data_IF_274609022528
#
_entry.id   IF_274609022528
#
_cell.length_a   1.000
_cell.length_b   1.000
_cell.length_c   1.000
_cell.angle_alpha   90.00
_cell.angle_beta   90.00
_cell.angle_gamma   90.00
#
_symmetry.space_group_name_H-M   'P 1'
#
loop_
_entity.id
_entity.type
_entity.pdbx_description
1 polymer ?
#
# COMPACT_ATOMS: atom_id res chain seq x y z
N UNK A 1 9.07 33.27 79.49
CA UNK A 1 8.25 31.89 79.48
C UNK A 1 8.12 32.14 78.10
N UNK A 2 8.54 31.08 77.14
CA UNK A 2 8.47 31.35 75.94
C UNK A 2 7.20 30.47 75.01
N UNK A 3 6.69 30.66 74.39
CA UNK A 3 4.95 30.03 73.56
C UNK A 3 5.35 29.91 72.24
N UNK A 4 6.05 28.74 72.11
CA UNK A 4 6.32 27.95 70.50
C UNK A 4 5.21 28.27 69.72
N UNK A 5 4.61 28.46 68.84
CA UNK A 5 3.84 28.01 68.12
C UNK A 5 4.42 27.15 66.98
N UNK A 6 3.50 25.60 67.03
CA UNK A 6 4.07 24.64 66.05
C UNK A 6 3.15 24.75 64.65
N UNK A 7 3.41 25.11 63.40
CA UNK A 7 2.89 25.10 62.42
C UNK A 7 2.91 23.84 62.08
N UNK A 8 1.64 23.03 61.82
CA UNK A 8 1.28 21.78 61.41
C UNK A 8 1.14 21.87 59.89
N UNK A 9 2.11 20.97 59.55
CA UNK A 9 2.63 20.92 57.87
C UNK A 9 1.53 19.83 57.43
N UNK A 10 -0.06 20.03 57.14
CA UNK A 10 -0.44 18.74 56.51
C UNK A 10 -0.18 18.03 55.02
N UNK A 11 0.86 16.78 55.26
CA UNK A 11 1.11 16.36 54.52
C UNK A 11 0.07 15.54 53.68
N UNK A 12 -0.59 16.22 52.49
CA UNK A 12 -1.30 15.66 51.77
C UNK A 12 -0.78 14.78 50.83
N UNK A 13 -0.19 13.41 51.02
CA UNK A 13 -0.12 12.70 50.55
C UNK A 13 -1.29 11.97 49.08
N UNK A 14 -1.05 12.90 48.27
CA UNK A 14 -1.86 12.54 47.47
C UNK A 14 -1.72 10.88 46.61
N UNK A 15 -2.50 9.60 47.09
CA UNK A 15 -1.94 8.56 46.27
C UNK A 15 -1.74 8.50 44.81
N UNK A 16 -1.21 8.36 44.22
CA UNK A 16 -0.56 8.05 42.87
C UNK A 16 -1.23 6.87 42.29
N UNK A 17 -2.55 7.06 41.70
CA UNK A 17 -3.63 6.13 41.40
C UNK A 17 -2.10 5.16 39.98
N UNK A 18 -2.28 4.02 40.55
CA UNK A 18 -0.91 3.72 39.16
C UNK A 18 -1.81 3.73 37.64
N UNK A 19 -1.19 4.32 37.16
CA UNK A 19 -1.89 4.76 35.44
C UNK A 19 -1.93 3.17 35.40
N UNK A 20 -2.75 2.41 34.65
CA UNK A 20 -3.04 1.90 33.86
C UNK A 20 -1.81 1.55 32.57
N UNK A 21 -1.01 0.23 33.15
CA UNK A 21 0.21 -0.09 31.72
C UNK A 21 0.12 0.19 30.64
N UNK A 22 0.72 0.89 29.85
CA UNK A 22 -0.05 1.27 28.22
C UNK A 22 0.74 -0.03 27.50
N UNK A 23 -0.59 -0.13 26.87
CA UNK A 23 -0.45 -1.55 25.83
C UNK A 23 0.28 -0.68 24.68
N UNK A 24 1.47 -1.26 24.28
CA UNK A 24 2.17 -0.97 23.16
C UNK A 24 2.26 -2.02 22.11
N UNK A 25 1.63 -1.34 20.77
CA UNK A 25 1.58 -2.87 19.71
C UNK A 25 2.79 -1.70 18.47
N UNK A 26 3.24 -2.31 17.90
CA UNK A 26 4.15 -2.20 16.85
C UNK A 26 4.03 -2.81 15.47
N UNK A 27 4.03 -2.26 14.51
CA UNK A 27 3.69 -3.27 13.18
C UNK A 27 5.06 -2.92 12.06
N UNK A 28 5.13 -3.34 11.12
CA UNK A 28 5.77 -3.32 9.99
C UNK A 28 5.08 -3.98 8.72
N UNK A 29 5.94 -2.93 7.71
CA UNK A 29 5.22 -3.62 6.37
C UNK A 29 5.13 -2.53 5.10
N UNK A 30 4.25 -2.69 4.38
CA UNK A 30 3.74 -2.27 2.79
C UNK A 30 3.43 -0.86 3.25
N UNK A 31 4.41 -0.17 2.57
CA UNK A 31 4.80 1.62 2.12
C UNK A 31 3.25 1.46 1.52
N UNK A 32 2.85 0.96 0.65
CA UNK A 32 1.70 1.21 -0.02
C UNK A 32 0.32 1.89 0.74
N UNK A 33 0.21 0.97 2.08
CA UNK A 33 -1.04 1.91 3.10
C UNK A 33 -0.89 2.76 4.29
N UNK A 34 0.83 3.05 4.26
CA UNK A 34 1.00 4.09 4.72
C UNK A 34 0.72 5.10 5.40
N UNK A 35 0.06 6.06 4.29
CA UNK A 35 -0.43 7.23 4.69
C UNK A 35 -1.95 7.34 5.42
N UNK A 36 -2.44 5.92 5.45
CA UNK A 36 -3.50 6.16 5.89
C UNK A 36 -4.04 5.23 6.98
N UNK A 37 -2.62 4.05 7.46
CA UNK A 37 -2.04 3.70 8.47
C UNK A 37 -1.53 4.93 9.37
N UNK A 38 -0.65 5.72 9.32
CA UNK A 38 -0.34 7.13 10.06
C UNK A 38 -1.44 8.07 10.65
N UNK A 39 -2.54 8.10 9.20
CA UNK A 39 -3.51 8.68 9.86
C UNK A 39 -4.50 8.28 10.72
N UNK A 40 -5.03 6.82 10.73
CA UNK A 40 -5.39 5.97 11.76
C UNK A 40 -4.55 5.80 12.77
N UNK A 41 -3.51 5.20 13.00
CA UNK A 41 -2.95 5.26 14.07
C UNK A 41 -2.83 6.47 15.01
N UNK A 42 -2.47 7.35 14.61
CA UNK A 42 -2.80 8.90 15.22
C UNK A 42 -3.75 9.04 15.29
N UNK A 43 -4.83 9.17 14.81
CA UNK A 43 -6.38 9.43 15.11
C UNK A 43 -6.89 8.40 16.35
N UNK A 44 -6.29 6.78 16.28
CA UNK A 44 -6.80 6.03 17.49
C UNK A 44 -6.06 6.51 18.69
N UNK A 45 -4.43 6.62 18.64
CA UNK A 45 -3.88 6.79 19.93
C UNK A 45 -4.24 7.80 20.44
N UNK A 46 -4.80 8.81 20.21
CA UNK A 46 -5.51 10.36 20.51
C UNK A 46 -7.09 9.96 21.00
N UNK A 47 -7.87 9.13 20.75
CA UNK A 47 -8.86 8.26 21.48
C UNK A 47 -8.61 7.45 22.56
N UNK A 48 -7.42 6.68 22.58
CA UNK A 48 -7.16 5.74 23.37
C UNK A 48 -5.64 5.76 23.58
N UNK A 49 -5.35 6.46 25.11
CA UNK A 49 -4.41 6.90 25.70
C UNK A 49 -3.71 5.53 26.24
N UNK A 50 -4.54 4.95 26.63
CA UNK A 50 -4.22 3.51 27.20
C UNK A 50 -3.31 2.33 26.44
N UNK A 51 -3.63 2.83 24.77
CA UNK A 51 -2.87 2.17 23.55
C UNK A 51 -2.12 3.06 23.06
N UNK A 52 -0.72 2.34 22.79
CA UNK A 52 0.38 3.42 22.00
C UNK A 52 0.66 1.97 20.58
N UNK A 53 0.21 2.94 19.29
CA UNK A 53 0.19 1.90 18.24
C UNK A 53 1.49 2.45 17.66
N UNK A 54 2.45 1.76 17.11
CA UNK A 54 3.24 2.40 16.45
C UNK A 54 3.56 1.41 14.76
N UNK A 55 4.20 2.22 13.97
CA UNK A 55 4.19 0.95 12.30
C UNK A 55 5.42 1.59 11.84
N UNK A 56 5.69 0.72 11.15
CA UNK A 56 7.19 0.78 10.14
C UNK A 56 7.16 0.47 8.86
N UNK A 57 6.63 1.64 7.96
CA UNK A 57 7.06 1.57 6.52
C UNK A 57 8.66 1.00 6.28
N UNK A 58 8.54 -0.19 5.83
CA UNK A 58 9.65 -0.62 5.56
C UNK A 58 9.45 -1.94 3.71
N UNK A 59 8.58 -1.51 3.81
CA UNK A 59 8.15 -2.51 2.31
C UNK A 59 7.49 -3.93 3.15
N UNK A 60 6.16 -4.78 2.08
CA UNK A 60 5.59 -5.63 2.64
C UNK A 60 6.78 -7.04 2.84
N UNK A 61 7.77 -7.06 2.35
CA UNK A 61 8.47 -8.10 2.29
C UNK A 61 9.32 -8.24 3.52
N UNK A 62 9.49 -6.89 3.72
CA UNK A 62 10.10 -6.44 5.29
C UNK A 62 9.29 -6.71 6.75
N UNK A 63 8.11 -6.99 6.12
CA UNK A 63 7.01 -6.90 7.24
C UNK A 63 6.50 -8.26 7.25
N UNK A 64 6.47 -9.17 6.25
CA UNK A 64 6.42 -10.47 6.28
C UNK A 64 7.01 -11.08 7.22
N UNK A 65 8.96 -10.65 6.80
CA UNK A 65 10.11 -11.38 7.93
C UNK A 65 9.98 -10.97 9.12
N UNK A 66 9.53 -9.86 9.68
CA UNK A 66 9.60 -9.71 10.96
C UNK A 66 8.27 -9.92 11.61
N UNK A 67 7.26 -10.05 11.20
CA UNK A 67 5.44 -11.20 11.53
C UNK A 67 6.37 -12.05 12.07
N UNK A 68 6.55 -12.77 10.57
CA UNK A 68 6.84 -14.64 10.75
C UNK A 68 8.10 -14.61 11.96
N UNK A 69 8.94 -13.78 12.01
CA UNK A 69 10.33 -13.87 12.94
C UNK A 69 9.12 -12.88 14.60
N UNK A 70 8.11 -13.03 14.66
CA UNK A 70 7.50 -12.36 16.08
C UNK A 70 8.10 -11.40 16.60
N UNK A 71 8.79 -10.58 16.31
CA UNK A 71 9.42 -9.27 16.01
C UNK A 71 8.60 -8.12 16.38
N UNK A 72 7.07 -7.95 15.51
CA UNK A 72 6.32 -6.79 15.89
C UNK A 72 5.12 -7.80 15.93
N UNK A 73 3.98 -7.11 16.89
CA UNK A 73 2.78 -7.63 16.97
C UNK A 73 1.74 -7.99 15.54
N UNK A 74 2.18 -6.73 14.82
CA UNK A 74 1.29 -7.22 13.38
C UNK A 74 2.36 -6.77 12.24
N UNK A 75 2.02 -7.49 11.29
CA UNK A 75 2.72 -6.93 9.58
C UNK A 75 1.80 -6.25 8.79
N UNK A 76 2.45 -5.24 7.81
CA UNK A 76 1.31 -4.54 6.70
C UNK A 76 2.10 -5.41 5.45
N UNK A 77 0.98 -5.87 4.35
CA UNK A 77 1.27 -6.40 3.49
C UNK A 77 0.81 -6.48 1.83
N UNK A 78 0.90 -5.56 1.38
CA UNK A 78 0.18 -6.04 -0.32
C UNK A 78 0.39 -7.60 -1.01
N UNK A 79 1.50 -7.84 -0.64
CA UNK A 79 1.54 -9.21 -1.55
C UNK A 79 0.92 -10.13 -0.32
N UNK A 80 0.14 -10.84 -0.80
CA UNK A 80 -0.23 -12.12 0.28
C UNK A 80 0.60 -13.19 0.81
N UNK A 81 1.10 -13.41 1.94
CA UNK A 81 1.43 -14.79 2.50
C UNK A 81 1.45 -15.93 1.33
N UNK A 82 2.42 -16.91 0.79
CA UNK A 82 2.44 -17.94 0.18
C UNK A 82 2.24 -19.12 1.30
N UNK A 83 1.38 -20.00 0.38
CA UNK A 83 1.20 -21.29 1.37
C UNK A 83 2.42 -21.69 2.65
N UNK A 84 3.63 -21.77 1.34
CA UNK A 84 5.02 -22.05 2.16
C UNK A 84 5.38 -20.97 3.54
N UNK A 85 5.39 -19.68 3.08
CA UNK A 85 5.29 -18.75 4.00
C UNK A 85 4.32 -19.44 5.24
N UNK A 86 3.22 -19.50 5.20
CA UNK A 86 2.17 -19.34 6.16
C UNK A 86 2.60 -20.90 6.73
N UNK A 87 2.93 -21.71 5.84
CA UNK A 87 3.54 -23.00 6.71
C UNK A 87 4.45 -23.15 7.66
N UNK A 88 5.75 -22.29 7.23
CA UNK A 88 7.10 -21.61 7.92
C UNK A 88 6.57 -21.60 9.03
N UNK A 89 5.53 -20.80 9.25
CA UNK A 89 4.70 -20.20 10.85
C UNK A 89 3.60 -20.92 11.59
N UNK A 90 3.64 -22.22 11.15
CA UNK A 90 2.54 -23.21 11.29
C UNK A 90 1.29 -22.40 11.37
N UNK A 91 1.10 -22.01 10.43
CA UNK A 91 -0.47 -21.72 9.99
C UNK A 91 -1.01 -20.40 10.56
N UNK A 92 0.13 -19.94 11.64
CA UNK A 92 -0.41 -19.39 12.88
C UNK A 92 -0.56 -17.47 11.87
N UNK A 93 -1.27 -17.29 10.85
CA UNK A 93 -1.49 -16.00 10.52
C UNK A 93 -2.99 -15.80 9.70
N UNK A 94 -3.78 -14.63 10.10
CA UNK A 94 -4.82 -14.37 9.47
C UNK A 94 -4.39 -13.24 8.42
N UNK A 95 -5.08 -12.83 7.17
CA UNK A 95 -4.55 -11.63 6.38
C UNK A 95 -6.10 -11.28 6.52
N UNK A 96 -5.90 -9.68 7.14
CA UNK A 96 -7.17 -8.79 7.00
C UNK A 96 -7.17 -8.09 6.03
N UNK A 97 -7.85 -7.87 5.03
CA UNK A 97 -7.92 -6.73 4.35
C UNK A 97 -8.27 -5.66 5.04
N UNK A 98 -7.44 -4.39 4.38
CA UNK A 98 -7.95 -2.90 5.17
C UNK A 98 -8.31 -2.08 4.14
N UNK A 99 -7.87 -1.64 3.25
CA UNK A 99 -8.55 -0.47 2.17
C UNK A 99 -7.79 -1.13 0.53
N UNK A 100 -8.35 -0.14 -0.41
CA UNK A 100 -7.86 -0.57 -1.32
C UNK A 100 -6.68 0.53 -2.14
N UNK A 101 -6.28 0.24 -3.02
CA UNK A 101 -5.23 1.25 -3.67
C UNK A 101 -5.46 1.21 -5.20
N UNK A 102 -4.67 1.89 -6.01
CA UNK A 102 -4.26 1.81 -6.77
C UNK A 102 -2.46 1.91 -7.53
N UNK A 103 -1.95 1.17 -8.46
CA UNK A 103 -0.16 1.30 -7.92
C UNK A 103 -0.33 2.14 -9.69
N UNK A 104 -0.30 3.50 -9.94
CA UNK A 104 0.15 4.16 -10.68
C UNK A 104 1.27 4.05 -11.36
N UNK A 105 1.59 4.54 -12.82
CA UNK A 105 2.42 4.83 -13.71
C UNK A 105 2.82 6.08 -13.29
N UNK A 106 3.46 6.63 -12.15
CA UNK A 106 4.08 8.33 -12.14
C UNK A 106 5.04 8.25 -13.36
N UNK A 107 5.09 9.92 -13.63
CA UNK A 107 6.31 10.02 -14.88
C UNK A 107 6.55 11.52 -14.15
N UNK A 108 7.53 11.88 -15.23
CA UNK A 108 8.06 13.44 -14.43
C UNK A 108 8.29 13.69 -16.40
N UNK A 109 7.84 14.73 -16.68
CA UNK A 109 7.56 15.52 -18.34
C UNK A 109 7.35 16.58 -18.15
N UNK A 110 8.01 17.09 -18.20
CA UNK A 110 8.21 18.50 -17.88
C UNK A 110 7.04 19.77 -19.09
N UNK A 111 7.33 19.56 -20.01
CA UNK A 111 6.52 20.03 -21.33
C UNK A 111 5.62 19.60 -21.97
N UNK A 112 4.89 17.87 -20.98
CA UNK A 112 3.63 17.45 -21.30
C UNK A 112 2.92 17.86 -20.31
N UNK A 113 1.99 18.54 -20.45
CA UNK A 113 0.46 19.15 -19.59
C UNK A 113 -0.78 18.12 -20.04
N UNK A 114 -0.74 17.01 -20.59
CA UNK A 114 -1.96 16.35 -21.34
C UNK A 114 -1.08 15.03 -20.69
N UNK A 115 -2.42 14.46 -19.68
CA UNK A 115 -1.72 13.11 -19.20
C UNK A 115 -1.64 12.23 -20.59
N UNK A 116 -0.73 11.36 -19.93
CA UNK A 116 0.04 10.27 -21.19
C UNK A 116 -1.00 8.86 -20.96
N UNK A 117 -1.15 8.40 -21.84
CA UNK A 117 -1.93 6.92 -22.04
C UNK A 117 -0.94 5.94 -22.49
N UNK A 118 -0.99 4.78 -22.00
CA UNK A 118 -0.34 3.66 -22.07
C UNK A 118 -1.47 2.72 -22.20
N UNK A 119 -0.65 1.24 -23.35
CA UNK A 119 -1.56 0.17 -23.40
C UNK A 119 -0.60 -0.55 -22.18
N UNK A 120 -1.40 -2.07 -22.26
CA UNK A 120 -0.48 -2.93 -21.33
C UNK A 120 0.50 -3.66 -21.53
N UNK A 121 0.75 -3.54 -23.32
CA UNK A 121 1.73 -4.29 -24.17
C UNK A 121 3.01 -3.14 -24.52
N UNK A 122 2.45 -1.63 -24.40
CA UNK A 122 3.40 -0.55 -24.39
C UNK A 122 3.77 -0.05 -23.00
N UNK A 123 3.56 -0.35 -22.03
CA UNK A 123 3.64 -0.29 -20.79
C UNK A 123 4.62 -1.57 -20.02
N UNK A 124 4.54 -2.47 -20.31
CA UNK A 124 5.24 -4.11 -20.03
C UNK A 124 6.29 -3.74 -21.00
N UNK A 125 6.90 -3.24 -22.20
CA UNK A 125 7.84 -3.11 -22.88
C UNK A 125 8.96 -1.95 -22.43
N UNK A 126 8.22 -1.02 -21.71
CA UNK A 126 8.74 0.29 -21.19
C UNK A 126 9.63 -0.44 -20.52
N UNK A 127 9.20 -1.13 -19.41
CA UNK A 127 9.57 -1.95 -18.02
C UNK A 127 10.93 -2.60 -18.62
N UNK A 128 10.09 -3.34 -19.66
CA UNK A 128 11.02 -4.56 -20.26
C UNK A 128 12.82 -3.48 -21.17
N UNK A 129 12.87 -2.32 -20.68
CA UNK A 129 13.62 -1.41 -21.75
C UNK A 129 13.44 -1.44 -23.26
N UNK A 130 12.56 -2.05 -23.69
CA UNK A 130 12.16 -1.99 -25.24
C UNK A 130 12.22 -0.98 -26.05
N UNK A 131 10.70 -0.24 -25.14
CA UNK A 131 10.67 1.54 -25.16
C UNK A 131 11.20 2.23 -24.91
N UNK A 132 12.32 2.93 -25.08
CA UNK A 132 13.35 3.60 -24.35
C UNK A 132 13.38 5.14 -24.66
N UNK A 133 11.63 5.51 -25.53
CA UNK A 133 11.80 7.00 -25.63
C UNK A 133 10.35 7.33 -25.62
N UNK A 134 10.41 8.66 -25.15
CA UNK A 134 8.99 8.99 -25.14
C UNK A 134 7.87 9.36 -26.32
N UNK A 135 8.90 9.84 -27.02
CA UNK A 135 8.14 9.82 -28.81
C UNK A 135 7.82 8.08 -29.63
N UNK A 136 8.50 7.18 -28.58
CA UNK A 136 7.70 5.98 -29.68
C UNK A 136 6.96 6.48 -30.51
N UNK A 137 6.72 5.58 -31.70
CA UNK A 137 5.41 5.29 -32.77
C UNK A 137 4.84 4.79 -31.87
N UNK A 138 4.75 4.23 -31.19
CA UNK A 138 3.73 2.97 -30.41
C UNK A 138 2.98 4.39 -28.88
N UNK A 139 4.09 4.44 -28.29
CA UNK A 139 3.28 5.86 -27.93
C UNK A 139 2.52 7.10 -28.15
N UNK A 140 3.38 7.49 -29.61
CA UNK A 140 2.93 8.44 -30.03
C UNK A 140 1.02 8.07 -30.58
N UNK A 141 1.14 7.24 -31.22
CA UNK A 141 -0.54 6.48 -31.69
C UNK A 141 -1.18 6.51 -31.08
N UNK A 142 -1.35 6.25 -29.52
CA UNK A 142 -2.13 5.81 -29.06
C UNK A 142 -2.34 7.19 -28.08
N UNK A 143 -1.89 8.58 -28.12
CA UNK A 143 -1.43 9.72 -27.79
C UNK A 143 -1.70 11.17 -28.91
N UNK A 144 -2.93 10.91 -29.47
CA UNK A 144 -2.95 12.10 -30.65
C UNK A 144 -3.27 13.28 -29.60
N UNK A 145 -2.27 14.56 -30.23
CA UNK A 145 -2.63 16.04 -29.71
C UNK A 145 -1.57 16.06 -28.81
N UNK A 146 -0.75 15.02 -28.43
CA UNK A 146 0.23 15.47 -27.32
C UNK A 146 1.39 15.37 -27.96
N UNK A 147 2.41 16.66 -27.35
CA UNK A 147 3.40 16.92 -28.20
C UNK A 147 4.43 15.90 -26.95
N UNK A 148 4.96 14.78 -27.44
CA UNK A 148 6.05 13.67 -26.59
C UNK A 148 7.12 14.15 -26.84
N UNK A 149 7.89 14.74 -26.24
CA UNK A 149 9.23 14.85 -26.45
C UNK A 149 9.96 14.01 -26.73
N UNK A 150 11.70 13.76 -27.67
CA UNK A 150 12.56 13.07 -27.77
C UNK A 150 13.57 12.78 -26.33
N UNK A 151 12.91 12.51 -25.48
CA UNK A 151 13.40 12.51 -23.98
C UNK A 151 13.82 10.75 -23.87
N UNK A 152 14.66 10.58 -23.52
CA UNK A 152 14.81 8.78 -22.84
C UNK A 152 13.88 8.57 -21.98
N UNK A 153 12.96 7.84 -21.79
CA UNK A 153 12.65 6.49 -20.52
C UNK A 153 13.87 6.45 -19.73
N UNK A 154 13.86 6.66 -18.69
CA UNK A 154 14.33 6.17 -17.15
C UNK A 154 13.32 5.66 -16.51
N UNK A 155 13.37 3.97 -16.42
CA UNK A 155 12.56 3.26 -15.73
C UNK A 155 12.89 3.40 -14.34
N UNK A 156 11.94 3.77 -13.37
CA UNK A 156 12.48 3.49 -11.96
C UNK A 156 11.41 2.72 -11.43
N UNK A 157 12.55 1.56 -10.70
CA UNK A 157 11.36 0.84 -10.06
C UNK A 157 11.77 0.66 -8.00
N UNK A 158 11.39 -0.57 -7.37
CA UNK A 158 11.99 -0.33 -6.01
C UNK A 158 12.98 -1.30 -5.80
N UNK A 159 14.01 -0.75 -4.61
CA UNK A 159 15.20 -1.58 -3.87
C UNK A 159 14.45 -2.27 -3.34
N UNK A 160 13.53 -2.44 -2.30
CA UNK A 160 13.21 -3.30 -1.05
C UNK A 160 12.37 -4.41 -1.55
N UNK A 161 11.92 -4.94 -0.70
CA UNK A 161 10.93 -6.22 -0.67
C UNK A 161 9.67 -5.83 -0.79
N UNK A 162 8.55 -5.22 -1.68
CA UNK A 162 7.76 -4.54 -2.17
C UNK A 162 6.28 -5.27 -2.58
N UNK A 163 5.50 -4.97 -1.88
CA UNK A 163 4.08 -5.39 -1.68
C UNK A 163 3.71 -4.53 -3.67
N UNK A 164 3.88 -3.24 -3.78
CA UNK A 164 3.59 -2.48 -4.77
C UNK A 164 4.13 -2.95 -5.87
N UNK A 165 5.30 -3.36 -5.94
CA UNK A 165 6.29 -4.27 -6.98
C UNK A 165 5.60 -5.87 -6.98
N UNK A 166 5.32 -6.52 -6.04
CA UNK A 166 3.75 -7.83 -6.41
C UNK A 166 2.83 -7.43 -7.05
N UNK A 167 2.17 -6.16 -6.55
CA UNK A 167 0.83 -5.51 -7.39
C UNK A 167 1.30 -5.87 -8.97
N UNK A 168 2.43 -4.47 -9.11
CA UNK A 168 2.83 -3.92 -10.83
C UNK A 168 3.27 -5.48 -11.03
N UNK A 169 4.05 -6.28 -10.93
CA UNK A 169 4.48 -7.29 -11.74
C UNK A 169 3.80 -8.57 -11.65
N UNK A 170 2.77 -9.03 -10.95
CA UNK A 170 1.42 -9.60 -11.13
C UNK A 170 0.98 -9.31 -12.51
N UNK A 171 0.12 -7.68 -12.15
CA UNK A 171 -0.34 -6.89 -13.71
C UNK A 171 0.33 -7.27 -14.68
N UNK A 172 1.39 -6.75 -14.95
CA UNK A 172 2.69 -7.06 -16.06
C UNK A 172 2.24 -8.73 -16.44
N UNK A 173 2.70 -9.39 -15.23
CA UNK A 173 2.79 -10.67 -15.81
C UNK A 173 1.08 -11.42 -16.67
N UNK A 174 0.13 -10.96 -15.86
CA UNK A 174 -1.10 -10.94 -16.72
C UNK A 174 -1.35 -10.72 -18.40
N UNK A 175 -0.74 -9.70 -18.74
CA UNK A 175 -0.76 -8.71 -20.07
C UNK A 175 0.38 -9.09 -20.96
N UNK A 176 1.37 -9.62 -20.59
CA UNK A 176 2.58 -9.65 -21.15
C UNK A 176 2.98 -11.11 -21.37
N UNK A 177 3.13 -11.88 -21.97
CA UNK A 177 3.65 -13.27 -21.88
C UNK A 177 5.15 -13.38 -21.63
N UNK A 178 5.61 -12.38 -22.44
CA UNK A 178 7.12 -12.14 -22.46
C UNK A 178 7.97 -11.62 -20.59
N UNK A 179 7.03 -10.55 -20.60
CA UNK A 179 7.49 -10.04 -19.17
C UNK A 179 7.03 -11.72 -17.95
N UNK A 180 5.90 -12.20 -18.30
CA UNK A 180 5.68 -13.70 -17.42
C UNK A 180 6.51 -14.58 -17.52
N UNK A 181 7.26 -15.18 -18.74
CA UNK A 181 8.37 -15.79 -18.92
C UNK A 181 9.78 -15.48 -18.67
N UNK A 182 10.21 -14.02 -18.58
CA UNK A 182 11.58 -13.30 -18.32
C UNK A 182 11.94 -12.93 -17.05
N UNK A 183 10.89 -12.36 -16.16
CA UNK A 183 10.72 -11.30 -15.22
C UNK A 183 9.94 -11.83 -14.10
N UNK A 184 8.67 -12.42 -14.26
CA UNK A 184 7.58 -13.47 -13.80
C UNK A 184 6.63 -12.22 -12.39
N UNK A 185 6.40 -12.37 -11.37
CA UNK A 185 6.02 -11.61 -10.22
C UNK A 185 6.60 -12.19 -9.21
N UNK A 186 6.61 -11.06 -8.48
CA UNK A 186 7.21 -11.05 -6.89
C UNK A 186 7.25 -9.90 -6.36
N UNK A 187 7.75 -9.69 -4.88
CA UNK A 187 7.80 -8.52 -4.20
C UNK A 187 8.91 -8.33 -4.26
N UNK A 188 10.13 -9.14 -5.13
CA UNK A 188 10.83 -9.02 -5.59
C UNK A 188 11.27 -9.64 -6.85
N UNK A 189 12.32 -9.00 -7.93
CA UNK A 189 12.86 -9.50 -9.14
C UNK A 189 13.84 -9.02 -9.81
N UNK A 190 14.38 -9.95 -10.55
CA UNK A 190 15.39 -9.23 -11.65
C UNK A 190 14.93 -8.19 -12.33
N UNK A 191 14.69 -6.70 -12.26
CA UNK A 191 14.46 -5.58 -13.19
C UNK A 191 15.81 -6.00 -14.74
N UNK A 192 14.65 -5.59 -15.80
CA UNK A 192 15.91 -5.51 -17.06
C UNK A 192 16.30 -3.97 -16.85
N UNK A 193 15.65 -3.18 -16.73
CA UNK A 193 16.57 -1.52 -16.39
C UNK A 193 15.70 -0.84 -15.21
N UNK A 194 16.61 -0.03 -15.29
CA UNK A 194 15.75 1.09 -14.22
C UNK A 194 16.84 1.50 -12.66
N UNK A 195 16.25 2.49 -12.55
CA UNK A 195 17.06 2.83 -10.67
C UNK A 195 15.99 2.01 -9.35
N UNK A 196 16.95 1.82 -8.91
CA UNK A 196 16.09 1.49 -7.62
C UNK A 196 15.99 2.36 -6.65
N UNK A 197 14.70 2.70 -6.40
CA UNK A 197 13.93 3.68 -5.25
C UNK A 197 13.37 2.96 -3.92
N UNK A 198 14.01 3.27 -2.57
CA UNK A 198 13.70 2.41 -1.75
C UNK A 198 12.20 2.89 -1.46
N UNK A 199 11.13 2.12 -1.03
CA UNK A 199 9.74 2.76 -0.49
C UNK A 199 9.09 3.21 -1.57
N UNK A 200 7.86 3.61 -1.53
CA UNK A 200 7.11 4.22 -2.48
C UNK A 200 7.95 5.72 -2.54
N UNK A 201 7.98 6.54 -1.03
CA UNK A 201 8.45 7.54 -0.84
C UNK A 201 9.82 7.71 -1.91
N UNK A 202 11.09 7.02 -1.72
CA UNK A 202 11.76 7.17 -2.92
C UNK A 202 11.80 6.93 -4.14
N UNK A 203 10.95 5.87 -4.77
CA UNK A 203 10.65 6.13 -6.12
C UNK A 203 10.05 7.21 -6.67
N UNK A 204 9.02 7.81 -5.72
CA UNK A 204 8.34 9.10 -6.08
C UNK A 204 9.25 10.00 -6.27
N UNK A 205 9.96 10.09 -5.20
CA UNK A 205 11.31 11.45 -5.31
C UNK A 205 12.10 11.32 -6.03
N UNK A 206 12.56 9.93 -6.67
CA UNK A 206 13.20 9.37 -8.01
C UNK A 206 12.95 10.39 -9.04
N UNK A 207 11.53 9.88 -9.23
CA UNK A 207 11.05 9.76 -10.49
C UNK A 207 10.84 11.49 -10.43
N UNK A 208 10.39 12.27 -9.85
CA UNK A 208 10.20 13.54 -9.35
C UNK A 208 11.04 14.33 -9.99
N UNK A 209 12.31 13.97 -9.62
CA UNK A 209 13.89 14.44 -9.45
C UNK A 209 14.22 14.29 -11.01
N UNK A 210 14.02 13.34 -12.12
CA UNK A 210 14.67 12.85 -12.72
C UNK A 210 13.51 12.98 -14.26
N UNK A 211 14.09 14.14 -15.08
CA UNK A 211 13.50 14.44 -16.40
C UNK A 211 13.47 13.03 -16.82
N UNK A 212 12.00 12.80 -17.41
CA UNK A 212 12.44 11.31 -18.50
C UNK A 212 11.44 10.17 -17.79
N UNK A 213 11.55 10.44 -16.52
CA UNK A 213 11.94 9.12 -15.46
C UNK A 213 10.14 8.70 -15.58
N UNK A 214 9.87 7.56 -15.75
CA UNK A 214 8.52 6.96 -15.01
C UNK A 214 8.78 5.48 -13.83
N UNK A 215 7.96 5.86 -13.09
CA UNK A 215 8.14 4.82 -12.01
C UNK A 215 6.66 4.28 -11.59
N UNK A 216 6.73 3.40 -10.76
CA UNK A 216 5.34 2.73 -10.01
C UNK A 216 5.11 2.98 -8.51
N UNK A 217 3.96 4.02 -8.14
CA UNK A 217 4.04 4.32 -6.97
C UNK A 217 2.23 4.09 -6.29
N UNK A 218 2.02 3.99 -5.43
CA UNK A 218 0.70 3.91 -4.71
C UNK A 218 0.19 5.28 -5.10
N UNK A 219 -0.91 5.43 -5.76
CA UNK A 219 -2.08 6.72 -6.33
C UNK A 219 -1.90 7.75 -4.48
N UNK A 220 -2.20 7.56 -3.62
CA UNK A 220 -2.12 8.75 -2.83
C UNK A 220 -0.72 9.14 -2.46
N UNK A 221 0.33 8.48 -2.85
CA UNK A 221 1.61 9.15 -3.11
C UNK A 221 1.51 9.93 -4.58
N UNK A 222 1.09 9.81 -5.39
CA UNK A 222 1.02 10.71 -6.55
C UNK A 222 -0.14 12.11 -6.34
N UNK A 223 -1.32 11.54 -5.66
CA UNK A 223 -1.80 12.55 -5.45
C UNK A 223 -1.17 13.66 -4.47
N UNK A 224 -0.79 12.77 -3.33
CA UNK A 224 -0.02 13.57 -2.03
C UNK A 224 1.04 14.79 -2.77
N UNK A 225 1.90 14.23 -3.88
CA UNK A 225 3.14 15.09 -4.37
C UNK A 225 3.18 15.81 -5.40
N UNK A 226 1.77 15.73 -5.95
CA UNK A 226 1.15 16.46 -7.37
C UNK A 226 1.87 15.52 -8.59
N UNK A 227 2.10 14.11 -8.86
CA UNK A 227 2.98 13.89 -9.48
C UNK A 227 1.67 13.23 -11.28
N UNK A 228 2.16 14.03 -12.16
CA UNK A 228 1.68 13.25 -13.34
C UNK A 228 1.73 11.63 -13.63
N UNK A 229 0.58 11.14 -13.90
CA UNK A 229 0.21 9.50 -14.02
C UNK A 229 -0.27 9.36 -15.42
N UNK A 230 0.06 8.03 -15.59
CA UNK A 230 -0.37 7.47 -16.99
C UNK A 230 -2.00 7.20 -16.99
N UNK A 231 -2.68 7.46 -17.84
CA UNK A 231 -3.84 6.82 -17.88
C UNK A 231 -3.65 5.36 -18.60
N UNK A 232 -4.51 4.15 -17.78
CA UNK A 232 -3.98 2.64 -18.62
C UNK A 232 -5.09 2.00 -19.29
N UNK A 233 -5.19 1.82 -20.46
CA UNK A 233 -6.01 0.74 -21.20
C UNK A 233 -6.36 -0.30 -20.33
N UNK A 234 -7.57 -1.00 -19.56
CA UNK A 234 -8.03 -1.80 -18.95
C UNK A 234 -8.30 -3.30 -19.88
N UNK A 235 -8.36 -4.24 -19.71
CA UNK A 235 -9.05 -5.47 -20.38
C UNK A 235 -10.19 -5.22 -21.19
N UNK A 236 -11.18 -4.27 -20.39
CA UNK A 236 -12.12 -4.21 -21.74
C UNK A 236 -12.10 -2.79 -22.65
N UNK A 237 -10.91 -3.03 -23.02
CA UNK A 237 -10.51 -1.87 -24.14
C UNK A 237 -10.64 -0.24 -23.36
N UNK A 238 -11.16 -0.17 -22.38
CA UNK A 238 -11.33 1.04 -21.85
C UNK A 238 -9.76 2.39 -21.54
N UNK A 239 -9.52 3.37 -21.91
CA UNK A 239 -9.24 4.19 -21.30
C UNK A 239 -9.36 4.53 -19.94
N UNK A 240 -8.57 4.02 -18.47
CA UNK A 240 -8.91 4.52 -16.96
C UNK A 240 -8.21 5.44 -16.34
N UNK A 241 -8.32 6.07 -15.78
CA UNK A 241 -7.39 6.96 -14.99
C UNK A 241 -7.77 6.62 -13.51
N UNK A 242 -6.74 6.26 -12.69
CA UNK A 242 -7.00 5.74 -11.79
C UNK A 242 -7.58 6.82 -10.34
N UNK A 243 -8.39 6.50 -10.20
CA UNK A 243 -9.14 7.27 -9.15
C UNK A 243 -10.53 5.73 -8.06
N UNK A 244 -11.09 6.43 -7.11
CA UNK A 244 -11.17 5.47 -5.74
C UNK A 244 -11.95 5.01 -6.31
N UNK A 245 -13.13 5.41 -7.35
CA UNK A 245 -14.30 4.49 -8.21
C UNK A 245 -13.44 3.45 -9.05
N UNK A 246 -12.77 3.83 -9.65
CA UNK A 246 -11.85 3.27 -10.63
C UNK A 246 -11.21 1.69 -10.35
N UNK A 247 -10.70 1.99 -8.53
CA UNK A 247 -9.95 0.99 -7.45
C UNK A 247 -11.33 0.13 -6.93
N UNK A 248 -12.05 0.66 -6.69
CA UNK A 248 -13.60 -0.18 -6.17
C UNK A 248 -14.32 -0.95 -7.45
N UNK A 249 -14.06 -0.32 -8.46
CA UNK A 249 -14.49 -1.05 -9.66
C UNK A 249 -13.87 -2.22 -10.13
N UNK A 250 -12.37 -2.02 -9.73
CA UNK A 250 -11.47 -3.52 -9.68
C UNK A 250 -12.01 -4.46 -8.87
N UNK A 251 -12.34 -4.13 -7.64
CA UNK A 251 -12.68 -4.97 -6.47
C UNK A 251 -13.80 -5.75 -7.06
N UNK A 252 -15.18 -5.11 -7.60
CA UNK A 252 -16.11 -4.95 -7.48
C UNK A 252 -16.69 -7.03 -8.37
N UNK A 253 -15.54 -7.39 -9.20
CA UNK A 253 -15.05 -8.44 -10.13
C UNK A 253 -14.94 -9.20 -9.20
N UNK A 254 -13.98 -9.44 -8.24
CA UNK A 254 -13.69 -10.09 -6.97
C UNK A 254 -14.52 -10.41 -5.99
N UNK A 255 -15.30 -9.47 -5.71
CA UNK A 255 -16.16 -9.61 -4.51
C UNK A 255 -17.56 -10.82 -4.81
N UNK A 256 -17.64 -11.39 -6.28
CA UNK A 256 -18.23 -12.37 -6.66
C UNK A 256 -18.22 -13.36 -6.17
N UNK A 257 -16.96 -13.97 -5.90
CA UNK A 257 -16.48 -15.11 -5.59
C UNK A 257 -15.97 -15.03 -3.78
N UNK A 258 -16.47 -14.32 -3.47
CA UNK A 258 -15.78 -13.73 -1.72
C UNK A 258 -17.56 -14.49 -1.15
N UNK A 259 -17.26 -14.94 0.35
CA UNK A 259 -18.24 -15.51 1.08
C UNK A 259 -17.66 -15.47 2.29
N UNK A 260 -18.30 -16.31 3.23
CA UNK A 260 -18.33 -16.69 4.42
C UNK A 260 -16.52 -17.24 4.82
N UNK A 261 -16.00 -18.22 3.84
CA UNK A 261 -14.73 -18.53 3.82
C UNK A 261 -13.96 -18.49 3.48
N UNK A 262 -13.98 -17.20 2.81
CA UNK A 262 -13.08 -16.73 1.60
C UNK A 262 -11.98 -16.76 1.80
N UNK A 263 -10.92 -17.51 1.21
CA UNK A 263 -9.24 -16.96 1.93
C UNK A 263 -9.07 -14.99 1.41
N UNK A 264 -9.05 -14.40 1.96
CA UNK A 264 -8.90 -12.89 1.44
C UNK A 264 -7.48 -12.68 0.52
N UNK A 265 -6.60 -13.48 0.18
CA UNK A 265 -5.46 -13.76 0.16
C UNK A 265 -5.99 -13.03 -2.06
N UNK A 266 -6.26 -12.24 -2.30
CA UNK A 266 -7.14 -12.05 -3.25
C UNK A 266 -6.28 -11.48 -4.27
N UNK A 267 -6.17 -11.46 -6.05
CA UNK A 267 -5.36 -10.21 -6.70
C UNK A 267 -6.59 -9.98 -7.35
N UNK A 268 -7.01 -8.49 -7.53
CA UNK A 268 -7.59 -7.82 -8.45
C UNK A 268 -7.06 -7.32 -9.78
N UNK A 269 -5.78 -7.61 -9.61
CA UNK A 269 -4.78 -6.90 -10.87
C UNK A 269 -5.70 -7.23 -12.31
N UNK A 270 -5.62 -6.63 -13.54
CA UNK A 270 -6.42 -6.56 -14.37
C UNK A 270 -7.55 -7.59 -14.76
N UNK A 271 -8.96 -6.93 -13.74
CA UNK A 271 -9.68 -6.99 -12.89
C UNK A 271 -10.87 -6.72 -14.47
N UNK A 272 -12.10 -7.50 -15.18
CA UNK A 272 -12.15 -7.34 -16.47
C UNK A 272 -13.37 -6.23 -16.40
N UNK A 273 -13.57 -5.62 -15.42
CA UNK A 273 -14.70 -4.47 -15.07
C UNK A 273 -14.49 -3.34 -15.93
N UNK A 274 -15.49 -3.11 -16.74
CA UNK A 274 -15.51 -2.10 -17.55
C UNK A 274 -15.08 -0.33 -17.22
N UNK A 275 -14.54 -0.42 -15.93
CA UNK A 275 -14.41 0.83 -15.10
C UNK A 275 -13.28 0.28 -14.34
N UNK A 276 -12.86 -1.07 -14.32
CA UNK A 276 -11.87 -1.40 -13.47
C UNK A 276 -10.05 -0.85 -14.00
N UNK A 277 -9.47 0.20 -12.92
CA UNK A 277 -8.44 0.16 -12.94
C UNK A 277 -7.43 -1.07 -12.91
N UNK A 278 -6.34 -1.06 -14.28
CA UNK A 278 -5.39 -2.62 -14.42
C UNK A 278 -4.76 -2.70 -12.79
N UNK A 279 -3.85 -2.04 -11.99
CA UNK A 279 -3.41 -1.55 -11.44
C UNK A 279 -3.87 -1.97 -9.91
N UNK A 280 -4.56 -2.16 -9.39
CA UNK A 280 -5.96 -2.15 -8.31
C UNK A 280 -5.20 -3.40 -7.27
N UNK A 281 -5.49 -3.03 -6.28
CA UNK A 281 -4.72 -3.88 -4.70
C UNK A 281 -5.58 -3.70 -3.95
N UNK A 282 -6.24 -4.86 -3.34
CA UNK A 282 -6.14 -4.39 -1.64
C UNK A 282 -4.81 -4.27 -0.52
N UNK A 283 -4.63 -3.89 0.43
CA UNK A 283 -3.82 -4.47 1.23
C UNK A 283 -4.12 -5.02 2.79
N UNK A 284 -3.25 -5.68 3.22
CA UNK A 284 -3.40 -6.33 4.32
C UNK A 284 -2.79 -6.04 5.63
N UNK A 285 -3.59 -6.32 6.76
CA UNK A 285 -2.93 -6.68 7.75
C UNK A 285 -2.44 -8.11 8.35
N UNK A 286 -0.94 -8.48 8.44
CA UNK A 286 -0.76 -10.16 8.88
C UNK A 286 -1.05 -10.05 10.39
N UNK A 287 -1.86 -10.87 11.46
CA UNK A 287 -2.22 -11.00 12.45
C UNK A 287 -1.78 -12.52 12.88
N UNK A 288 -1.26 -12.96 13.72
CA UNK A 288 -1.48 -14.28 14.46
C UNK A 288 -2.84 -14.47 14.73
N UNK A 289 -3.18 -15.97 14.98
CA UNK A 289 -4.63 -16.54 15.07
C UNK A 289 -4.44 -16.48 16.61
N UNK A 290 -3.31 -16.95 17.36
CA UNK A 290 -3.22 -16.93 18.85
C UNK A 290 -2.09 -15.70 19.06
N UNK A 291 -2.39 -15.42 20.49
CA UNK A 291 -0.81 -14.61 20.49
C UNK A 291 -1.01 -15.09 22.23
N UNK A 292 0.06 -14.76 22.79
CA UNK A 292 0.36 -15.24 24.28
C UNK A 292 -0.03 -14.24 25.33
N UNK A 293 0.64 -13.15 24.52
CA UNK A 293 -0.28 -11.78 25.36
C UNK A 293 -1.98 -11.27 24.89
N UNK A 294 -2.69 -11.63 25.77
CA UNK A 294 -4.08 -11.20 25.86
C UNK A 294 -4.38 -9.61 25.86
N UNK A 295 -3.52 -9.22 26.68
CA UNK A 295 -3.86 -7.52 26.09
C UNK A 295 -3.37 -7.13 25.10
N UNK A 296 -2.48 -7.13 24.68
CA UNK A 296 -1.88 -6.79 23.17
C UNK A 296 -3.17 -7.56 22.12
N UNK A 297 -3.51 -8.78 22.33
CA UNK A 297 -4.44 -9.19 21.48
C UNK A 297 -5.88 -8.55 21.44
N UNK A 298 -6.41 -8.11 22.52
CA UNK A 298 -7.78 -7.02 22.95
C UNK A 298 -7.33 -5.99 22.36
N UNK A 299 -6.14 -5.38 22.50
CA UNK A 299 -5.65 -3.80 21.90
C UNK A 299 -5.64 -3.92 20.51
N UNK A 300 -5.30 -5.13 20.03
CA UNK A 300 -5.27 -5.04 18.03
C UNK A 300 -6.45 -5.35 17.62
N UNK A 301 -7.46 -6.37 18.44
CA UNK A 301 -8.68 -6.45 17.44
C UNK A 301 -9.53 -5.10 17.40
N UNK A 302 -9.24 -4.70 19.07
CA UNK A 302 -10.05 -3.30 19.16
C UNK A 302 -9.38 -2.42 18.12
N UNK A 303 -8.56 -1.93 17.68
CA UNK A 303 -7.68 -1.39 16.76
C UNK A 303 -7.92 -1.17 15.77
N UNK A 304 -8.06 -3.11 15.10
CA UNK A 304 -8.77 -3.45 13.58
C UNK A 304 -10.04 -3.28 13.28
N UNK A 305 -10.68 -3.50 14.58
CA UNK A 305 -12.81 -3.10 14.66
C UNK A 305 -12.47 -1.89 14.21
N UNK A 306 -12.32 -0.95 15.15
CA UNK A 306 -12.21 0.63 14.76
C UNK A 306 -11.94 0.86 13.54
N UNK A 307 -10.36 0.18 12.81
CA UNK A 307 -10.26 0.87 11.64
C UNK A 307 -11.12 0.06 10.46
N UNK A 308 -12.05 -0.76 10.75
CA UNK A 308 -12.91 -1.57 9.49
C UNK A 308 -14.22 -0.48 9.80
N UNK A 309 -14.36 0.05 10.45
CA UNK A 309 -15.69 0.51 10.94
C UNK A 309 -15.73 2.40 10.48
N UNK A 310 -14.96 3.08 11.54
CA UNK A 310 -14.68 4.29 12.13
C UNK A 310 -14.11 5.02 10.87
N UNK A 311 -12.66 3.87 11.14
CA UNK A 311 -11.79 4.34 10.21
C UNK A 311 -11.49 4.28 8.81
N UNK A 312 -12.68 3.50 8.25
CA UNK A 312 -12.83 3.86 6.71
C UNK A 312 -13.34 4.70 6.41
N UNK A 313 -13.61 5.53 7.47
CA UNK A 313 -14.44 6.96 6.59
C UNK A 313 -12.88 8.24 6.63
N UNK A 314 -11.94 7.74 6.75
CA UNK A 314 -10.86 8.32 6.41
C UNK A 314 -10.50 8.09 5.03
N UNK A 315 -10.26 6.77 4.98
CA UNK A 315 -9.77 6.01 3.62
C UNK A 315 -9.43 7.34 2.35
N UNK A 316 -10.63 7.37 2.03
CA UNK A 316 -11.12 8.52 0.90
C UNK A 316 -10.11 9.56 0.79
N UNK A 317 -10.48 10.58 2.46
CA UNK A 317 -9.50 11.75 2.21
C UNK A 317 -8.07 11.59 2.17
N UNK A 318 -7.41 10.39 1.97
CA UNK A 318 -5.97 10.39 1.90
C UNK A 318 -5.61 9.36 0.36
N UNK A 319 -6.43 9.30 -0.22
CA UNK A 319 -6.26 8.69 -1.51
C UNK A 319 -6.95 7.14 -1.52
N UNK A 320 -7.48 6.33 -0.60
CA UNK A 320 -7.42 4.95 -0.84
C UNK A 320 -9.31 4.80 -0.19
N UNK A 321 -9.76 3.59 -1.32
CA UNK A 321 -10.72 3.54 -1.67
C UNK A 321 -11.48 2.34 -0.47
N UNK A 322 -12.09 2.94 0.29
CA UNK A 322 -12.57 1.84 1.22
C UNK A 322 -12.82 0.60 0.90
N UNK A 323 -13.08 0.09 1.90
CA UNK A 323 -13.17 -1.77 1.36
C UNK A 323 -15.03 -1.83 1.65
N UNK A 324 -14.62 -2.70 0.64
CA UNK A 324 -16.99 -2.86 0.06
C UNK A 324 -17.10 -3.15 1.69
N UNK A 325 -18.93 -3.03 1.43
CA UNK A 325 -19.58 -3.01 2.92
C UNK A 325 -19.44 -4.59 3.35
N UNK A 326 -20.12 -5.08 2.40
CA UNK A 326 -19.65 -6.20 2.68
C UNK A 326 -18.60 -7.36 3.38
N UNK A 327 -17.37 -6.70 3.11
CA UNK A 327 -16.31 -6.88 3.41
C UNK A 327 -15.51 -6.75 5.09
N UNK A 328 -16.55 -5.72 5.77
CA UNK A 328 -16.69 -5.07 6.98
C UNK A 328 -17.58 -5.81 7.73
N UNK A 329 -17.03 -5.69 9.03
CA UNK A 329 -18.09 -6.19 10.21
C UNK A 329 -19.50 -5.42 10.57
#
# INVERSE_FOLDING_TARGET
MTSTRLLALAALLGAAVPGAAQVQLNGAGATFPNIIYSNWMLTYNQAHPDVKLNYQSIGSGGGIRQFSDGTVDFGGTDAPMTDSAIAAITGNVLHIPTVLGAVVAAYTLPDVSQPVRLTPDVLADIFLGKITKWNDARIASINPGVALPNQDIIVVHRSDGSGTSFVWTDYLAKVSPEWAQKVGKGTSVNWPVGLGGRGNEGVAATVRQTPGAIGYIELGYALLNKMPFAVLRNQSGNWITASLESVTAAAAGAMKDMGQNTDFRVSITNSPGAQAYPAASFTWLLVHKTYGDSAKAGALVAFIWWAETEGQAKAPEVGYAPLPRELRP
#
